data_IF_246013733177
#
_entry.id   IF_246013733177
#
_cell.length_a   1.000
_cell.length_b   1.000
_cell.length_c   1.000
_cell.angle_alpha   90.00
_cell.angle_beta   90.00
_cell.angle_gamma   90.00
#
_symmetry.space_group_name_H-M   'P 1'
#
loop_
_entity.id
_entity.type
_entity.pdbx_description
1 polymer ?
#
# COMPACT_ATOMS: atom_id res chain seq x y z
N UNK A 1 20.30 -12.54 -20.47
CA UNK A 1 20.05 -11.36 -19.66
C UNK A 1 18.31 -11.13 -20.07
N UNK A 2 17.43 -11.29 -18.49
CA UNK A 2 16.32 -10.73 -18.64
C UNK A 2 16.03 -9.18 -17.94
N UNK A 3 14.83 -8.38 -18.78
CA UNK A 3 14.77 -7.45 -18.28
C UNK A 3 13.33 -7.45 -17.21
N UNK A 4 13.63 -7.29 -16.32
CA UNK A 4 11.83 -7.06 -15.11
C UNK A 4 11.80 -5.47 -14.57
N UNK A 5 10.49 -5.56 -14.38
CA UNK A 5 9.64 -4.05 -14.34
C UNK A 5 8.64 -4.01 -13.33
N UNK A 6 8.86 -2.51 -12.80
CA UNK A 6 7.63 -2.49 -11.87
C UNK A 6 7.10 -2.14 -12.31
N UNK A 7 5.82 -2.16 -12.50
CA UNK A 7 4.25 -2.36 -13.11
C UNK A 7 3.26 -1.43 -12.02
N UNK A 8 3.20 -1.84 -11.07
CA UNK A 8 2.28 -1.14 -9.45
C UNK A 8 3.19 -1.06 -8.40
N UNK A 9 2.97 -0.23 -7.50
CA UNK A 9 3.60 -0.38 -6.17
C UNK A 9 2.91 -0.62 -5.10
N UNK A 10 2.96 -1.01 -4.30
CA UNK A 10 2.06 -1.00 -3.82
C UNK A 10 2.03 -0.06 -1.85
N UNK A 11 1.23 0.14 -1.25
CA UNK A 11 1.28 0.95 -0.57
C UNK A 11 0.30 0.90 0.97
N UNK A 12 1.27 1.14 2.13
CA UNK A 12 -0.02 0.66 3.29
C UNK A 12 0.48 2.04 4.61
N UNK A 13 0.47 3.54 3.85
CA UNK A 13 1.05 4.03 5.02
C UNK A 13 -0.44 4.61 5.83
N UNK A 14 0.06 5.07 7.35
CA UNK A 14 -1.13 5.68 8.04
C UNK A 14 -1.54 6.74 7.45
N UNK A 15 -1.29 7.46 6.66
CA UNK A 15 -1.45 8.90 5.99
C UNK A 15 -2.61 8.39 4.41
N UNK A 16 -2.07 7.73 3.82
CA UNK A 16 -2.69 7.10 2.64
C UNK A 16 -2.82 5.18 2.48
N UNK A 17 -3.65 4.82 2.21
CA UNK A 17 -3.63 3.50 1.56
C UNK A 17 -3.58 3.49 0.04
N UNK A 18 -2.65 2.75 -0.45
CA UNK A 18 -2.49 2.80 -2.26
C UNK A 18 -1.48 3.80 -2.75
N UNK A 19 -1.10 3.52 -3.78
CA UNK A 19 -0.13 4.40 -4.17
C UNK A 19 -0.43 5.65 -4.94
N UNK A 20 -1.90 6.11 -5.57
CA UNK A 20 -2.33 7.35 -5.44
C UNK A 20 -2.58 8.08 -4.88
N UNK A 21 -3.00 7.86 -3.08
CA UNK A 21 -3.94 8.52 -2.03
C UNK A 21 -1.88 9.08 -1.68
N UNK A 22 -1.02 8.18 -1.66
CA UNK A 22 0.37 8.38 -1.12
C UNK A 22 1.28 9.61 -1.87
N UNK A 23 0.52 9.67 -3.08
CA UNK A 23 1.34 9.87 -4.07
C UNK A 23 1.29 11.52 -3.75
N UNK A 24 -0.39 11.60 -3.59
CA UNK A 24 -0.93 13.09 -3.07
C UNK A 24 -0.85 13.49 -1.88
N UNK A 25 0.34 12.65 -0.86
CA UNK A 25 0.19 13.16 0.29
C UNK A 25 1.09 14.46 0.38
N UNK A 26 2.59 14.35 -0.15
CA UNK A 26 3.47 15.44 -0.68
C UNK A 26 3.44 16.81 -0.62
N UNK A 27 1.89 16.58 -1.63
CA UNK A 27 1.78 18.07 -2.16
C UNK A 27 0.61 18.68 -1.57
N UNK A 28 -0.38 17.53 -0.88
CA UNK A 28 -1.47 18.26 0.02
C UNK A 28 -0.92 18.69 1.50
N UNK A 29 0.35 19.05 1.42
CA UNK A 29 0.50 19.75 2.92
C UNK A 29 0.33 18.96 4.17
N UNK A 30 -0.47 17.86 4.50
CA UNK A 30 -1.41 16.82 5.10
C UNK A 30 -0.29 16.35 5.64
N UNK A 31 -0.76 15.80 7.08
CA UNK A 31 -0.03 14.78 7.96
C UNK A 31 -0.75 14.16 8.60
N UNK A 32 -0.24 12.39 8.93
CA UNK A 32 -0.94 11.35 9.48
C UNK A 32 -0.72 11.61 10.97
N UNK A 33 0.16 12.33 11.56
CA UNK A 33 0.32 12.51 13.10
C UNK A 33 -0.55 12.42 13.87
N UNK A 34 -1.29 11.35 14.87
CA UNK A 34 -2.28 11.31 15.70
C UNK A 34 -1.93 11.21 16.83
N UNK A 35 -2.47 11.44 18.35
CA UNK A 35 -2.19 10.89 19.67
C UNK A 35 -2.55 8.92 19.53
N UNK A 36 -1.75 8.47 19.73
CA UNK A 36 -1.46 7.06 20.11
C UNK A 36 -2.60 6.65 20.37
N UNK A 37 -3.69 5.65 19.68
CA UNK A 37 -5.04 5.01 20.22
C UNK A 37 -4.56 3.50 21.25
N UNK A 38 -3.28 2.93 20.42
CA UNK A 38 -3.16 1.42 20.50
C UNK A 38 -2.88 0.62 21.82
N UNK A 39 -1.76 1.92 22.59
CA UNK A 39 -2.05 1.48 24.13
C UNK A 39 -2.18 2.74 24.64
N UNK A 40 -2.02 2.61 25.91
CA UNK A 40 -2.32 3.91 26.93
C UNK A 40 -0.78 4.76 27.03
N UNK A 41 -0.70 5.35 26.32
CA UNK A 41 0.60 6.34 26.71
C UNK A 41 0.59 7.65 27.40
N UNK A 42 -0.27 7.82 28.31
CA UNK A 42 -0.84 8.93 29.37
C UNK A 42 0.59 8.75 29.87
N UNK A 43 1.40 7.97 30.72
CA UNK A 43 2.60 8.45 31.31
C UNK A 43 4.06 8.41 30.11
N UNK A 44 3.82 8.59 29.23
CA UNK A 44 4.71 8.72 27.85
C UNK A 44 5.05 9.94 27.10
N UNK A 45 5.90 10.24 26.91
CA UNK A 45 5.81 11.42 25.86
C UNK A 45 4.79 10.59 24.37
N UNK A 46 3.81 11.99 24.19
CA UNK A 46 3.32 11.90 23.18
C UNK A 46 3.56 11.04 21.66
N UNK A 47 3.28 9.82 21.13
CA UNK A 47 3.94 9.32 19.93
C UNK A 47 2.65 9.13 19.17
N UNK A 48 3.11 9.54 17.85
CA UNK A 48 2.14 9.82 16.80
C UNK A 48 1.99 7.91 16.55
N UNK A 49 1.24 8.29 16.01
CA UNK A 49 0.43 7.13 15.57
C UNK A 49 -0.60 6.80 14.52
N UNK A 50 -0.85 6.00 13.70
CA UNK A 50 -2.09 6.04 12.86
C UNK A 50 -2.34 4.34 12.37
N UNK A 51 -4.20 4.05 12.03
CA UNK A 51 -4.10 2.72 11.77
C UNK A 51 -4.87 2.54 9.91
N UNK A 52 -4.44 1.42 9.81
CA UNK A 52 -4.68 0.56 8.41
C UNK A 52 -6.43 0.35 8.22
N UNK A 53 -6.60 -0.14 9.13
CA UNK A 53 -8.20 -0.73 9.16
C UNK A 53 -8.48 -1.50 8.23
N UNK A 54 -8.16 -2.87 8.17
CA UNK A 54 -8.36 -4.04 7.27
C UNK A 54 -9.45 -4.23 6.47
N UNK A 55 -10.78 -4.42 7.49
CA UNK A 55 -11.61 -4.13 6.94
C UNK A 55 -12.81 -3.37 6.00
N UNK A 56 -12.34 -1.92 6.10
CA UNK A 56 -12.23 -0.64 4.98
C UNK A 56 -11.56 -1.70 3.57
N UNK A 57 -10.86 -3.01 3.80
CA UNK A 57 -10.63 -3.46 2.45
C UNK A 57 -10.87 -4.79 2.29
N UNK A 58 -11.86 -5.04 2.72
CA UNK A 58 -12.76 -6.21 2.17
C UNK A 58 -12.40 -7.65 3.36
N UNK A 59 -11.21 -7.45 3.98
CA UNK A 59 -10.85 -8.25 5.09
C UNK A 59 -11.61 -8.42 6.21
N UNK A 60 -11.85 -9.75 6.57
CA UNK A 60 -12.57 -10.24 7.85
C UNK A 60 -11.65 -10.08 9.42
N UNK A 61 -12.40 -10.29 10.16
CA UNK A 61 -11.53 -10.63 11.32
C UNK A 61 -10.77 -12.33 11.30
N UNK A 62 -11.19 -12.94 10.44
CA UNK A 62 -11.33 -14.91 10.21
C UNK A 62 -9.70 -14.26 9.52
N UNK A 63 -9.25 -13.15 8.61
CA UNK A 63 -8.28 -13.10 7.62
C UNK A 63 -6.99 -12.42 8.53
N UNK A 64 -7.03 -12.12 9.94
CA UNK A 64 -6.26 -10.63 10.76
C UNK A 64 -6.07 -11.59 12.03
N UNK A 65 -6.74 -12.70 12.37
CA UNK A 65 -6.60 -13.25 13.80
C UNK A 65 -5.79 -13.98 13.90
N UNK A 66 -4.77 -13.86 14.87
CA UNK A 66 -3.35 -15.13 14.94
C UNK A 66 -2.24 -14.09 14.29
N UNK A 67 -2.49 -12.98 13.80
CA UNK A 67 -1.84 -12.87 12.58
C UNK A 67 -0.76 -11.12 13.47
N UNK A 68 0.34 -11.17 13.30
CA UNK A 68 0.76 -9.80 13.89
C UNK A 68 0.06 -7.80 13.09
N UNK A 69 0.32 -7.59 14.24
CA UNK A 69 -0.38 -6.35 13.79
C UNK A 69 0.43 -5.75 12.11
N UNK A 70 1.09 -5.71 11.89
CA UNK A 70 2.20 -5.37 10.89
C UNK A 70 1.38 -6.29 9.38
N UNK A 71 1.05 -7.32 9.58
CA UNK A 71 0.25 -8.52 8.44
C UNK A 71 -0.73 -8.20 7.97
N UNK A 72 -1.68 -6.98 8.39
CA UNK A 72 -2.59 -5.88 7.77
C UNK A 72 -2.15 -5.35 6.75
N UNK A 73 -1.70 -4.76 6.91
CA UNK A 73 -0.51 -3.39 6.11
C UNK A 73 -0.37 -4.01 4.81
N UNK A 74 0.58 -5.31 4.60
CA UNK A 74 0.84 -5.97 4.07
C UNK A 74 0.08 -6.57 3.11
N UNK A 75 -1.54 -7.11 3.68
CA UNK A 75 -2.15 -7.83 2.64
C UNK A 75 -2.75 -6.80 1.92
N UNK A 76 -3.48 -5.63 2.57
CA UNK A 76 -3.98 -4.62 2.19
C UNK A 76 -3.27 -4.08 0.99
N UNK A 77 -1.85 -3.43 1.27
CA UNK A 77 -0.90 -3.32 0.13
C UNK A 77 -0.90 -4.15 -0.76
N UNK A 78 -0.92 -5.20 -0.70
CA UNK A 78 -0.91 -6.56 -2.09
C UNK A 78 -1.95 -6.44 -2.79
N UNK A 79 -3.56 -6.32 -1.87
CA UNK A 79 -4.63 -6.38 -2.62
C UNK A 79 -4.50 -5.08 -3.52
N UNK A 80 -4.04 -4.02 -3.08
CA UNK A 80 -4.15 -2.61 -3.71
C UNK A 80 -3.09 -2.44 -5.16
N UNK A 81 -1.72 -3.22 -5.07
CA UNK A 81 -1.31 -3.77 -6.00
C UNK A 81 -1.64 -4.34 -7.38
N UNK A 82 -2.65 -6.01 -6.70
CA UNK A 82 -2.93 -6.69 -7.68
C UNK A 82 -4.34 -5.91 -8.62
N UNK A 83 -5.24 -4.68 -7.73
CA UNK A 83 -6.28 -3.79 -8.35
C UNK A 83 -5.25 -3.19 -9.31
N UNK A 84 -3.89 -2.56 -9.29
CA UNK A 84 -2.96 -1.54 -10.29
C UNK A 84 -2.62 -1.99 -11.27
N UNK A 85 -2.61 -3.86 -10.96
CA UNK A 85 -1.77 -4.43 -11.99
C UNK A 85 -3.28 -5.37 -12.73
N UNK A 86 -4.40 -4.73 -12.96
CA UNK A 86 -5.65 -5.53 -13.65
C UNK A 86 -4.56 -5.45 -15.34
N UNK A 87 -4.98 -6.70 -15.96
CA UNK A 87 -4.59 -6.88 -17.14
C UNK A 87 -5.58 -5.91 -18.17
N UNK A 88 -6.49 -5.60 -17.76
CA UNK A 88 -7.49 -4.88 -19.01
C UNK A 88 -6.58 -3.64 -19.39
N UNK A 89 -5.29 -3.26 -19.13
CA UNK A 89 -4.78 -2.39 -19.96
C UNK A 89 -3.41 -2.39 -20.49
N UNK A 90 -2.95 -4.14 -20.57
CA UNK A 90 -1.28 -4.29 -21.29
C UNK A 90 -1.21 -3.45 -22.62
N UNK A 91 -0.38 -2.40 -22.35
CA UNK A 91 0.08 -2.12 -23.89
C UNK A 91 0.92 -3.28 -24.50
N UNK A 92 -0.45 -3.19 -25.80
CA UNK A 92 0.58 -4.48 -26.98
C UNK A 92 2.01 -4.59 -27.32
N UNK A 93 3.02 -5.15 -26.42
CA UNK A 93 3.96 -4.82 -27.16
C UNK A 93 4.30 -4.59 -28.39
N UNK A 94 4.90 -3.75 -29.12
CA UNK A 94 5.09 -3.53 -29.93
C UNK A 94 6.72 -4.61 -30.90
N UNK A 95 5.88 -5.37 -31.55
CA UNK A 95 7.15 -6.98 -31.71
C UNK A 95 8.61 -5.62 -32.53
N UNK A 96 9.31 -5.68 -31.67
CA UNK A 96 11.13 -5.10 -31.91
C UNK A 96 11.25 -5.87 -33.21
N UNK A 97 11.04 -5.93 -34.66
CA UNK A 97 11.87 -6.65 -35.03
C UNK A 97 13.14 -6.48 -35.57
N UNK A 98 14.37 -7.54 -34.68
CA UNK A 98 15.85 -6.69 -34.95
C UNK A 98 15.89 -7.76 -36.57
N UNK A 99 16.33 -6.68 -37.51
CA UNK A 99 16.91 -7.30 -39.01
C UNK A 99 18.49 -7.27 -38.80
N UNK A 100 18.81 -8.64 -39.01
CA UNK A 100 20.48 -8.62 -38.93
C UNK A 100 20.61 -8.05 -40.43
N UNK A 101 21.72 -7.52 -39.86
CA UNK A 101 22.95 -6.53 -40.84
C UNK A 101 23.79 -8.30 -41.51
#
# INVERSE_FOLDING_TARGET
MRQDTVTAPGHGDPAALGASDFRALPTSGRTAARAGTVLDTSGHHPQPAADAGPTAHGFSLTDTEGRDRTAPFTLVSAHGTTADNSPADAPSRPATRCTPA
#
